data_IF_613088285148
#
_entry.id   IF_613088285148
#
_cell.length_a   1.000
_cell.length_b   1.000
_cell.length_c   1.000
_cell.angle_alpha   90.00
_cell.angle_beta   90.00
_cell.angle_gamma   90.00
#
_symmetry.space_group_name_H-M   'P 1'
#
loop_
_entity.id
_entity.type
_entity.pdbx_description
1 polymer ?
#
# COMPACT_ATOMS: atom_id res chain seq x y z
N UNK A 1 -6.76 7.33 -6.71
CA UNK A 1 -5.99 6.29 -5.56
C UNK A 1 -6.22 4.91 -6.00
N UNK A 2 -5.11 3.77 -6.42
CA UNK A 2 -4.97 2.91 -6.83
C UNK A 2 -4.09 1.74 -5.42
N UNK A 3 -4.77 0.85 -4.18
CA UNK A 3 -4.06 0.18 -3.56
C UNK A 3 -4.23 -1.25 -3.68
N UNK A 4 -2.85 -1.70 -4.19
CA UNK A 4 -2.60 -3.15 -4.18
C UNK A 4 -3.85 -4.01 -3.29
N UNK A 5 -3.20 -3.85 -2.09
CA UNK A 5 -3.74 -4.33 -1.36
C UNK A 5 -5.45 -3.90 -0.89
N UNK A 6 -6.03 -3.52 -1.52
CA UNK A 6 -7.62 -3.48 -1.38
C UNK A 6 -7.83 -3.87 -2.74
N UNK A 7 -7.55 -3.63 -3.84
CA UNK A 7 -7.79 -4.92 -4.88
C UNK A 7 -7.96 -6.46 -4.62
N UNK A 8 -6.62 -7.02 -3.58
CA UNK A 8 -6.57 -8.08 -3.59
C UNK A 8 -7.39 -8.71 -2.29
N UNK A 9 -7.63 -7.78 -1.31
CA UNK A 9 -9.02 -7.96 -0.41
C UNK A 9 -10.30 -8.43 -1.13
N UNK A 10 -10.79 -7.11 -1.90
CA UNK A 10 -11.63 -7.16 -2.59
C UNK A 10 -11.89 -8.69 -4.01
N UNK A 11 -10.74 -9.06 -4.00
CA UNK A 11 -10.82 -10.48 -4.97
C UNK A 11 -10.88 -11.12 -3.89
N UNK A 12 -10.62 -11.72 -2.86
CA UNK A 12 -10.28 -12.59 -1.61
C UNK A 12 -11.76 -12.33 -1.16
N UNK A 13 -12.38 -11.23 -0.88
CA UNK A 13 -13.79 -11.34 -0.63
C UNK A 13 -14.90 -12.09 -1.59
N UNK A 14 -14.47 -11.76 -2.75
CA UNK A 14 -15.44 -12.31 -4.10
C UNK A 14 -14.81 -13.28 -4.41
N UNK A 15 -13.51 -14.02 -4.06
CA UNK A 15 -13.17 -15.41 -4.16
C UNK A 15 -12.99 -15.69 -6.24
N UNK A 16 -12.45 -14.39 -5.97
CA UNK A 16 -12.30 -14.18 -7.72
C UNK A 16 -11.15 -15.69 -7.27
N UNK A 17 -10.80 -16.33 -8.84
CA UNK A 17 -8.73 -17.04 -9.04
C UNK A 17 -8.22 -16.34 -8.66
N UNK A 18 -7.90 -14.94 -8.66
CA UNK A 18 -7.08 -14.08 -8.14
C UNK A 18 -6.99 -14.63 -6.97
N UNK A 19 -8.09 -14.00 -5.86
CA UNK A 19 -8.14 -13.85 -4.59
C UNK A 19 -7.74 -14.83 -3.82
N UNK A 20 -8.41 -16.30 -4.22
CA UNK A 20 -8.04 -17.76 -3.77
C UNK A 20 -6.28 -17.95 -3.75
N UNK A 21 -5.74 -17.77 -4.96
CA UNK A 21 -4.31 -17.80 -4.58
C UNK A 21 -3.80 -16.56 -3.76
N UNK A 22 -4.37 -15.62 -4.14
CA UNK A 22 -3.22 -14.79 -3.06
C UNK A 22 -3.63 -14.50 -1.40
N UNK A 23 -4.94 -15.44 -1.23
CA UNK A 23 -5.31 -15.31 0.15
C UNK A 23 -4.64 -15.71 1.10
N UNK A 24 -3.54 -17.34 0.71
CA UNK A 24 -2.80 -17.67 1.58
C UNK A 24 -1.31 -16.91 2.29
N UNK A 25 -0.74 -15.90 0.99
CA UNK A 25 0.30 -15.02 0.83
C UNK A 25 -0.36 -13.92 2.03
N UNK A 26 -1.55 -13.22 1.58
CA UNK A 26 -1.89 -12.30 2.61
C UNK A 26 -2.24 -12.59 4.04
N UNK A 27 -2.61 -14.00 3.96
CA UNK A 27 -2.83 -14.39 5.79
C UNK A 27 -1.50 -14.48 6.65
N UNK A 28 -0.72 -14.96 5.18
CA UNK A 28 0.85 -15.00 5.96
C UNK A 28 1.44 -13.58 5.88
N UNK A 29 0.73 -13.10 5.94
CA UNK A 29 1.61 -11.18 6.06
C UNK A 29 3.63 -11.53 4.60
N UNK A 30 2.76 -12.28 3.66
CA UNK A 30 4.13 -12.55 2.34
C UNK A 30 3.61 -11.36 1.77
N UNK A 31 4.43 -11.64 0.56
CA UNK A 31 4.36 -10.78 -1.01
C UNK A 31 3.17 -11.99 -1.64
N UNK A 32 2.06 -11.29 -2.57
CA UNK A 32 2.11 -12.29 -3.56
C UNK A 32 2.80 -12.41 -5.26
N UNK A 33 3.35 -13.50 -5.42
CA UNK A 33 4.20 -14.00 -6.94
C UNK A 33 4.11 -12.65 -7.91
N UNK A 34 5.18 -12.38 -7.84
CA UNK A 34 5.37 -10.61 -8.78
C UNK A 34 4.42 -10.82 -10.61
N UNK A 35 4.25 -12.06 -11.03
CA UNK A 35 3.92 -11.49 -12.30
C UNK A 35 2.40 -11.48 -11.95
N UNK A 36 1.69 -12.35 -11.05
CA UNK A 36 0.25 -11.79 -10.48
C UNK A 36 0.00 -10.16 -10.51
N UNK A 37 0.79 -9.44 -9.44
CA UNK A 37 0.89 -8.09 -9.12
C UNK A 37 1.04 -7.60 -10.55
N UNK A 38 2.01 -7.56 -11.18
CA UNK A 38 2.50 -7.07 -12.39
C UNK A 38 1.25 -7.35 -13.14
N UNK A 39 0.70 -8.04 -13.86
CA UNK A 39 -0.73 -8.45 -14.79
C UNK A 39 -1.69 -7.81 -14.29
N UNK A 40 -2.01 -8.09 -12.97
CA UNK A 40 -3.03 -7.13 -12.34
C UNK A 40 -2.82 -5.31 -12.49
N UNK A 41 -1.59 -5.04 -12.26
CA UNK A 41 -1.40 -3.54 -12.27
C UNK A 41 -1.17 -2.89 -13.56
N UNK A 42 -1.07 -3.59 -14.70
CA UNK A 42 -1.07 -3.47 -15.88
C UNK A 42 -2.85 -3.36 -16.71
N UNK A 43 -3.37 -4.61 -16.24
CA UNK A 43 -5.10 -4.25 -16.95
C UNK A 43 -5.29 -2.84 -15.64
N UNK A 44 -5.27 -2.82 -14.53
CA UNK A 44 -5.61 -1.41 -13.78
C UNK A 44 -4.91 0.16 -14.43
N UNK A 45 -3.69 0.19 -14.32
CA UNK A 45 -2.92 1.56 -15.02
C UNK A 45 -3.68 1.51 -16.41
N UNK A 46 -4.21 0.85 -17.33
CA UNK A 46 -4.51 1.21 -18.14
C UNK A 46 -6.30 1.65 -18.68
N UNK A 47 -7.02 1.42 -17.32
CA UNK A 47 -8.33 1.62 -17.50
C UNK A 47 -8.59 3.51 -17.68
N UNK A 48 -9.30 3.75 -18.23
CA UNK A 48 -9.60 5.02 -17.98
C UNK A 48 -9.68 6.37 -17.35
N UNK A 49 -9.92 5.76 -16.05
CA UNK A 49 -9.79 6.52 -14.91
C UNK A 49 -8.60 7.03 -14.22
N UNK A 50 -7.93 6.13 -14.84
CA UNK A 50 -6.15 6.62 -14.63
C UNK A 50 -5.66 7.49 -15.51
N UNK A 51 -6.14 7.96 -16.57
CA UNK A 51 -5.06 9.01 -17.71
C UNK A 51 -5.15 10.14 -17.39
N UNK A 52 -6.00 10.69 -16.55
CA UNK A 52 -5.02 12.06 -15.43
C UNK A 52 -4.21 11.54 -14.79
N UNK A 53 -3.60 10.64 -14.33
CA UNK A 53 -2.92 10.48 -13.13
C UNK A 53 -3.00 9.22 -11.97
N UNK A 54 -2.12 9.04 -11.44
CA UNK A 54 -2.31 7.88 -10.56
C UNK A 54 -1.63 7.59 -9.54
N UNK A 55 -2.12 7.74 -8.39
CA UNK A 55 -1.14 7.28 -7.13
C UNK A 55 -1.23 6.21 -6.87
N UNK A 56 -0.17 5.27 -6.89
CA UNK A 56 0.12 3.66 -6.40
C UNK A 56 0.15 3.74 -5.16
N UNK A 57 -0.51 2.78 -4.47
CA UNK A 57 -0.14 2.30 -2.95
C UNK A 57 0.15 0.83 -2.81
N UNK A 58 0.89 0.58 -2.37
CA UNK A 58 1.46 -1.06 -2.29
C UNK A 58 1.97 -1.40 -3.23
N UNK A 59 2.23 -0.76 -4.49
CA UNK A 59 2.95 -1.16 -5.43
C UNK A 59 3.69 -0.49 -5.97
N UNK A 60 5.49 -0.44 -6.58
CA UNK A 60 6.06 -2.04 -6.75
C UNK A 60 6.33 -2.02 -5.34
N UNK A 61 6.42 -3.52 -4.66
CA UNK A 61 7.30 -3.95 -3.60
C UNK A 61 8.53 -4.78 -3.70
N UNK A 62 9.04 -4.93 -4.98
CA UNK A 62 10.51 -5.36 -5.24
C UNK A 62 10.86 -4.89 -6.64
N UNK A 63 12.10 -4.89 -6.80
CA UNK A 63 12.48 -4.47 -7.68
C UNK A 63 12.70 -5.15 -9.15
N UNK A 64 12.04 -6.37 -9.12
CA UNK A 64 11.33 -7.08 -10.32
C UNK A 64 9.96 -5.86 -10.72
N UNK A 65 8.78 -5.56 -9.79
CA UNK A 65 7.95 -5.03 -9.99
C UNK A 65 8.32 -3.48 -10.22
N UNK A 66 9.34 -2.99 -9.97
CA UNK A 66 9.68 -1.46 -10.57
C UNK A 66 10.05 -1.58 -11.71
N UNK A 67 11.09 -2.43 -12.05
CA UNK A 67 11.29 -2.17 -13.59
C UNK A 67 10.47 -2.61 -14.18
N UNK A 68 9.28 -3.50 -14.14
CA UNK A 68 7.84 -3.78 -14.80
C UNK A 68 6.94 -2.65 -15.00
N UNK A 69 6.87 -1.54 -13.52
CA UNK A 69 6.29 -0.10 -13.99
C UNK A 69 6.60 0.35 -14.71
N UNK A 70 8.50 0.71 -14.33
CA UNK A 70 9.05 1.94 -15.78
C UNK A 70 8.50 1.90 -17.10
N UNK A 71 8.59 -0.32 -17.40
CA UNK A 71 8.11 -0.40 -18.80
C UNK A 71 6.95 -0.16 -18.78
N UNK A 72 5.76 -0.04 -18.20
CA UNK A 72 4.64 -0.04 -18.72
C UNK A 72 4.08 1.66 -18.83
N UNK A 73 5.03 2.43 -17.72
CA UNK A 73 4.43 3.74 -17.70
C UNK A 73 5.63 4.89 -18.84
N UNK A 74 6.29 3.90 -19.64
CA UNK A 74 7.10 4.23 -20.67
C UNK A 74 6.38 3.75 -21.99
N UNK A 75 5.96 2.59 -22.15
CA UNK A 75 4.79 2.06 -23.04
C UNK A 75 3.49 3.31 -22.77
N UNK A 76 3.22 3.74 -21.82
CA UNK A 76 1.71 4.61 -21.99
C UNK A 76 2.35 6.49 -21.92
N UNK A 77 3.44 6.37 -22.18
CA UNK A 77 4.66 7.92 -22.31
C UNK A 77 3.68 8.63 -20.57
N UNK A 78 3.67 7.86 -20.08
CA UNK A 78 3.38 8.47 -18.55
C UNK A 78 4.58 8.14 -17.34
N UNK A 79 5.58 9.22 -17.27
CA UNK A 79 6.80 8.84 -16.45
C UNK A 79 6.15 9.30 -15.21
N UNK A 80 6.54 8.42 -14.53
CA UNK A 80 6.62 8.50 -12.78
C UNK A 80 7.14 9.83 -12.31
N UNK A 81 6.78 10.54 -11.75
CA UNK A 81 6.84 12.42 -11.05
C UNK A 81 7.74 12.03 -9.70
N UNK A 82 7.13 10.81 -8.83
CA UNK A 82 7.85 10.66 -7.83
C UNK A 82 7.54 9.51 -7.01
N UNK A 83 8.48 9.01 -6.12
CA UNK A 83 8.51 7.83 -5.47
C UNK A 83 8.47 8.37 -4.04
N UNK A 84 7.29 8.10 -3.45
CA UNK A 84 7.13 8.68 -1.85
C UNK A 84 7.59 7.54 -0.91
N UNK A 85 8.53 8.04 -0.22
CA UNK A 85 8.67 7.04 1.36
C UNK A 85 8.35 7.46 2.39
N UNK A 86 7.08 7.01 3.18
CA UNK A 86 6.92 7.56 4.79
C UNK A 86 7.37 6.83 5.32
N UNK A 87 8.59 7.44 6.23
CA UNK A 87 9.26 6.69 6.75
C UNK A 87 9.17 6.50 8.19
N UNK A 88 9.04 5.47 9.27
CA UNK A 88 8.59 5.20 10.29
C UNK A 88 9.06 4.11 10.97
N UNK A 89 9.41 4.79 12.17
CA UNK A 89 9.73 3.49 13.34
C UNK A 89 8.83 2.00 13.40
N UNK A 90 9.38 0.72 13.21
CA UNK A 90 8.63 -0.51 12.97
C UNK A 90 8.80 -0.75 14.48
N UNK A 91 8.49 -0.23 15.38
CA UNK A 91 8.01 -0.67 16.60
C UNK A 91 6.44 0.12 16.78
N UNK A 92 6.49 1.42 15.87
CA UNK A 92 5.52 2.43 15.88
C UNK A 92 4.25 1.68 14.92
N UNK A 93 4.93 0.86 13.84
CA UNK A 93 4.12 0.61 12.85
C UNK A 93 3.67 -0.60 13.17
N UNK A 94 4.30 -1.46 14.20
CA UNK A 94 3.54 -2.67 15.25
C UNK A 94 2.34 -2.24 15.69
N UNK A 95 2.40 -1.03 16.73
CA UNK A 95 1.68 -0.73 17.83
C UNK A 95 0.18 0.42 16.57
N UNK A 96 0.80 0.58 15.39
CA UNK A 96 -1.06 1.37 15.10
C UNK A 96 -0.94 0.44 14.20
N UNK A 97 -0.63 -0.50 13.32
CA UNK A 97 -1.10 -1.81 12.70
C UNK A 97 -2.23 -2.82 13.96
N UNK A 98 -1.54 -3.06 14.95
CA UNK A 98 -2.59 -3.80 15.83
C UNK A 98 -3.33 -3.48 16.35
N UNK A 99 -3.08 -1.67 16.96
CA UNK A 99 -4.62 -1.31 17.73
C UNK A 99 -5.45 -0.48 16.23
N UNK A 100 -5.01 -0.94 15.04
CA UNK A 100 -5.95 -0.17 13.92
C UNK A 100 -7.74 -0.99 14.25
N UNK A 101 -8.39 -0.13 13.70
CA UNK A 101 -9.62 -0.86 13.21
C UNK A 101 -10.36 -0.02 12.30
N UNK A 102 -11.12 -0.78 11.34
CA UNK A 102 -12.18 -0.28 10.20
C UNK A 102 -13.35 -0.37 10.16
N UNK A 103 -14.20 0.29 10.03
CA UNK A 103 -15.30 0.53 9.39
C UNK A 103 -16.20 -0.35 8.23
N UNK A 104 -16.94 -1.71 8.99
CA UNK A 104 -17.73 -2.60 7.88
C UNK A 104 -18.15 -1.84 6.59
N UNK A 105 -19.06 -0.56 7.48
CA UNK A 105 -19.38 0.01 6.04
C UNK A 105 -19.09 0.85 5.07
N UNK A 106 -18.63 2.20 5.89
CA UNK A 106 -17.63 3.17 5.12
C UNK A 106 -15.92 2.43 5.00
N UNK A 107 -15.58 2.04 5.58
CA UNK A 107 -13.98 2.02 5.16
C UNK A 107 -12.98 2.72 6.01
N UNK A 108 -13.84 3.68 7.29
CA UNK A 108 -13.31 4.64 7.69
C UNK A 108 -11.78 3.80 8.73
N UNK A 109 -10.77 4.28 9.03
CA UNK A 109 -9.48 3.98 9.36
C UNK A 109 -9.79 4.52 11.15
N UNK A 110 -9.91 3.45 12.02
CA UNK A 110 -10.00 4.02 13.31
C UNK A 110 -8.72 3.31 14.65
N UNK A 111 -9.28 3.40 15.68
CA UNK A 111 -8.17 2.97 15.97
C UNK A 111 -9.55 1.72 17.38
N UNK A 112 -9.01 1.01 18.46
CA UNK A 112 -9.43 0.08 19.26
C UNK A 112 -9.97 1.18 20.46
N UNK A 113 -10.08 2.01 20.68
CA UNK A 113 -10.84 3.37 21.70
C UNK A 113 -11.88 3.42 20.61
N UNK A 114 -12.32 3.31 19.56
CA UNK A 114 -13.66 3.62 18.59
C UNK A 114 -14.36 2.49 18.81
N UNK A 115 -15.54 2.63 19.77
CA UNK A 115 -16.82 1.38 19.59
C UNK A 115 -17.18 1.31 18.63
N UNK A 116 -17.46 2.57 18.00
CA UNK A 116 -18.36 2.69 16.30
C UNK A 116 -17.56 3.23 16.02
N UNK A 117 -18.01 3.46 14.35
CA UNK A 117 -17.30 4.14 13.52
C UNK A 117 -17.74 5.60 14.02
N UNK A 118 -16.59 6.55 13.82
CA UNK A 118 -16.93 8.14 14.59
C UNK A 118 -17.30 9.25 12.88
N UNK A 119 -17.39 8.12 11.78
CA UNK A 119 -17.89 9.00 10.60
C UNK A 119 -19.15 8.42 10.25
N UNK A 120 -19.98 7.42 10.43
CA UNK A 120 -21.33 6.44 9.87
C UNK A 120 -21.66 5.82 10.74
N UNK A 121 -21.44 5.63 12.71
CA UNK A 121 -22.04 4.93 13.28
C UNK A 121 -21.52 3.30 12.97
N UNK A 122 -21.13 2.70 12.05
CA UNK A 122 -21.13 1.53 11.46
C UNK A 122 -20.33 0.54 12.59
N UNK A 123 -20.28 -0.80 12.38
CA UNK A 123 -19.30 -1.47 13.17
C UNK A 123 -18.08 -1.52 12.63
N UNK A 124 -17.25 -1.50 14.11
CA UNK A 124 -15.71 -1.77 13.40
C UNK A 124 -15.32 -2.73 13.92
N UNK A 125 -14.22 -3.36 12.85
CA UNK A 125 -13.57 -4.49 12.63
C UNK A 125 -12.06 -4.61 12.83
N UNK A 126 -11.17 -5.66 13.05
CA UNK A 126 -9.49 -5.97 12.85
C UNK A 126 -9.66 -6.26 11.96
N UNK A 127 -8.61 -6.29 11.05
CA UNK A 127 -8.43 -6.62 9.65
C UNK A 127 -7.56 -8.11 10.47
N UNK A 128 -7.93 -9.41 9.84
CA UNK A 128 -7.35 -10.85 10.04
C UNK A 128 -5.16 -10.29 9.78
N UNK A 129 -5.21 -9.47 9.59
CA UNK A 129 -3.62 -9.31 8.98
C UNK A 129 -3.06 -8.37 9.88
N UNK A 130 -4.15 -7.87 10.80
CA UNK A 130 -3.49 -7.19 12.22
C UNK A 130 -3.14 -7.21 13.40
N UNK A 131 -3.20 -8.62 13.33
CA UNK A 131 -2.46 -9.30 14.26
C UNK A 131 -0.38 -9.15 14.51
N UNK A 132 -0.21 -8.94 15.78
CA UNK A 132 0.94 -8.87 15.72
C UNK A 132 2.37 -9.81 14.90
N UNK A 133 2.53 -11.07 14.88
CA UNK A 133 2.74 -12.17 14.43
C UNK A 133 2.97 -11.50 13.12
N UNK A 134 1.87 -11.55 12.11
CA UNK A 134 1.66 -11.61 10.72
C UNK A 134 1.93 -9.63 10.53
N UNK A 135 1.97 -8.77 11.33
CA UNK A 135 2.50 -7.42 10.91
C UNK A 135 4.03 -7.40 11.42
N UNK A 136 5.02 -8.48 11.84
CA UNK A 136 6.34 -8.33 12.03
C UNK A 136 6.30 -9.30 10.89
N UNK A 137 5.68 -10.35 10.37
CA UNK A 137 6.81 -11.06 9.15
C UNK A 137 6.71 -9.88 7.99
N UNK A 138 5.01 -9.13 8.12
CA UNK A 138 5.20 -8.32 7.15
C UNK A 138 6.37 -7.41 7.14
N UNK A 139 6.82 -6.57 8.16
CA UNK A 139 7.99 -5.93 8.12
C UNK A 139 9.18 -6.72 7.94
N UNK A 140 9.77 -7.95 8.04
CA UNK A 140 10.73 -9.00 7.85
C UNK A 140 10.99 -8.94 6.04
N UNK A 141 9.54 -8.97 5.51
CA UNK A 141 9.44 -9.09 4.49
C UNK A 141 9.81 -7.74 3.20
N UNK A 142 8.94 -6.57 4.09
CA UNK A 142 9.30 -5.08 3.76
C UNK A 142 10.86 -5.23 3.46
N UNK A 143 11.71 -5.25 4.03
CA UNK A 143 13.19 -5.29 4.33
C UNK A 143 14.03 -5.81 3.78
N UNK A 144 13.42 -7.12 3.15
CA UNK A 144 13.81 -7.95 2.34
C UNK A 144 13.84 -7.50 0.60
N UNK A 145 12.92 -7.16 0.40
CA UNK A 145 11.98 -7.10 -0.97
C UNK A 145 11.57 -5.68 -1.23
N UNK A 146 11.31 -4.65 0.15
CA UNK A 146 11.12 -3.53 -0.37
C UNK A 146 11.30 -2.62 -0.45
N UNK A 147 12.35 -2.53 0.98
CA UNK A 147 13.35 -1.58 1.06
C UNK A 147 14.74 -1.38 0.16
N UNK A 148 14.81 -2.65 -0.83
CA UNK A 148 15.80 -2.20 -1.99
C UNK A 148 14.74 -1.27 -3.04
N UNK A 149 13.64 -0.65 -3.29
CA UNK A 149 13.01 0.11 -3.61
C UNK A 149 14.16 1.39 -3.67
N UNK A 150 14.29 2.47 -2.12
CA UNK A 150 14.64 3.00 -1.82
C UNK A 150 15.94 3.50 -2.37
N UNK A 151 17.10 2.57 -2.92
CA UNK A 151 17.97 2.63 -3.42
C UNK A 151 18.07 3.01 -5.09
N UNK A 152 16.78 2.04 -5.25
CA UNK A 152 16.41 2.14 -6.75
C UNK A 152 15.88 3.39 -7.61
N UNK A 153 14.81 3.53 -6.38
CA UNK A 153 14.54 5.34 -7.02
C UNK A 153 15.32 6.64 -6.66
N UNK A 154 16.37 6.21 -5.28
CA UNK A 154 17.31 7.30 -5.14
C UNK A 154 18.55 7.48 -6.86
N UNK A 155 18.09 5.95 -7.22
CA UNK A 155 19.64 6.35 -8.39
C UNK A 155 18.49 7.01 -9.77
N UNK A 156 17.92 6.80 -9.42
CA UNK A 156 16.75 6.97 -10.68
C UNK A 156 16.10 8.90 -10.18
N UNK A 157 16.67 9.51 -9.16
CA UNK A 157 16.34 11.06 -9.15
C UNK A 157 14.70 11.12 -8.56
N UNK A 158 14.15 10.10 -7.79
CA UNK A 158 12.70 9.62 -7.73
C UNK A 158 11.96 9.94 -6.55
N UNK A 159 13.38 9.76 -5.37
CA UNK A 159 12.73 9.36 -4.04
C UNK A 159 12.47 10.51 -3.22
N UNK A 160 11.36 10.89 -2.82
CA UNK A 160 10.98 11.70 -1.46
C UNK A 160 10.63 11.10 -0.34
N UNK A 161 11.66 11.68 0.20
CA UNK A 161 11.35 10.80 1.97
C UNK A 161 10.38 11.95 2.84
N UNK A 162 9.79 11.42 3.52
CA UNK A 162 8.86 12.08 4.66
C UNK A 162 9.15 11.42 5.58
N UNK A 163 9.42 12.31 6.58
CA UNK A 163 9.31 11.23 8.28
C UNK A 163 7.86 11.59 8.67
N UNK A 164 7.42 10.00 8.61
CA UNK A 164 6.19 9.56 9.05
C UNK A 164 5.79 9.30 11.07
N UNK A 165 6.40 9.73 11.72
CA UNK A 165 6.58 9.07 12.88
C UNK A 165 5.92 10.27 13.88
N UNK A 166 4.97 11.53 12.84
CA UNK A 166 4.80 12.53 12.96
C UNK A 166 3.03 12.69 13.34
N UNK A 167 2.53 13.78 13.71
CA UNK A 167 0.95 14.15 13.52
C UNK A 167 0.31 13.64 11.86
N UNK A 168 -0.58 13.12 11.88
CA UNK A 168 -0.99 12.88 10.01
C UNK A 168 -1.26 14.18 9.66
N UNK A 169 -1.75 15.10 10.27
CA UNK A 169 -2.07 16.61 9.50
C UNK A 169 -0.37 17.12 8.83
N UNK A 170 0.43 17.13 9.75
CA UNK A 170 1.62 17.40 9.74
C UNK A 170 2.43 17.03 8.41
N UNK A 171 2.33 15.29 8.71
CA UNK A 171 2.77 14.52 7.49
C UNK A 171 2.31 14.69 6.49
N UNK A 172 1.02 15.25 6.17
CA UNK A 172 0.12 15.18 5.14
C UNK A 172 0.50 16.77 4.34
N UNK A 173 0.74 17.38 4.72
CA UNK A 173 1.19 18.76 4.73
C UNK A 173 2.40 18.74 4.23
N UNK A 174 3.69 18.13 4.87
CA UNK A 174 4.73 17.56 4.42
C UNK A 174 4.91 17.11 2.56
N UNK A 175 3.76 15.99 2.60
CA UNK A 175 3.76 15.77 1.41
C UNK A 175 3.60 16.27 0.21
N UNK A 176 2.11 17.34 0.65
CA UNK A 176 1.97 18.39 -0.47
C UNK A 176 2.93 19.19 -0.65
N UNK A 177 3.77 19.73 0.24
CA UNK A 177 5.22 20.46 0.26
C UNK A 177 5.78 20.44 -1.48
N UNK A 178 6.16 18.67 -0.82
CA UNK A 178 7.40 18.15 -1.31
C UNK A 178 6.99 17.67 -2.54
N UNK A 179 5.93 17.38 -2.75
CA UNK A 179 5.12 17.26 -4.57
C UNK A 179 4.65 18.50 -5.03
N UNK A 180 5.08 20.12 -4.85
CA UNK A 180 4.66 20.89 -4.98
C UNK A 180 3.05 21.18 -5.44
N UNK A 181 2.25 20.61 -4.41
CA UNK A 181 0.94 20.62 -4.53
C UNK A 181 0.07 21.62 -3.41
#
# INVERSE_FOLDING_TARGET
HISTGDILRAAVKNQTPLGVKAKGFMDAGELVPDDLIIDLMKERIEQPDTEKGVILDGFPRTTTQAVALDTMLAELKRPLNAALLIDVDFEVIVKRLTSRRMCKECGHIGSVADAACPACGGEMYQRDDDNEATVRNRLDVYEKSTAPLIDYYRGCDLLVSIDGDRDVDVVYADVKQALGL
#
